data_IF_149276941256
#
_entry.id   IF_149276941256
#
_cell.length_a   1.000
_cell.length_b   1.000
_cell.length_c   1.000
_cell.angle_alpha   90.00
_cell.angle_beta   90.00
_cell.angle_gamma   90.00
#
_symmetry.space_group_name_H-M   'P 1'
#
loop_
_entity.id
_entity.type
_entity.pdbx_description
1 polymer ?
#
# COMPACT_ATOMS: atom_id res chain seq x y z
N UNK A 1 -17.18 -5.47 1.28
CA UNK A 1 -16.47 -4.30 0.94
C UNK A 1 -15.29 -4.96 1.48
N UNK A 2 -14.55 -4.63 0.73
CA UNK A 2 -13.28 -5.17 0.67
C UNK A 2 -12.09 -4.15 0.91
N UNK A 3 -10.69 -4.43 2.10
CA UNK A 3 -9.87 -3.19 2.26
C UNK A 3 -8.47 -4.06 1.17
N UNK A 4 -8.17 -2.97 0.70
CA UNK A 4 -6.84 -3.50 0.33
C UNK A 4 -5.48 -2.61 1.13
N UNK A 5 -4.47 -4.13 1.60
CA UNK A 5 -3.30 -3.06 2.11
C UNK A 5 -2.12 -3.36 0.85
N UNK A 6 -1.73 -2.23 0.84
CA UNK A 6 -0.21 -2.25 -0.62
C UNK A 6 0.57 -2.08 0.62
N UNK A 7 1.45 -2.55 0.25
CA UNK A 7 3.18 -2.14 1.10
C UNK A 7 4.16 -2.42 -0.79
N UNK A 8 4.73 -1.02 -0.71
CA UNK A 8 5.41 -0.85 -2.01
C UNK A 8 6.61 -0.29 -1.88
N UNK A 9 7.45 0.15 -2.82
CA UNK A 9 8.27 0.92 -2.80
C UNK A 9 7.96 2.45 -2.50
N UNK A 10 8.81 3.24 -1.74
CA UNK A 10 8.15 4.34 -1.92
C UNK A 10 8.15 5.49 -2.89
N UNK A 11 8.94 4.70 -4.13
CA UNK A 11 9.15 5.81 -5.02
C UNK A 11 7.68 5.52 -6.14
N UNK A 12 7.48 4.59 -5.95
CA UNK A 12 6.46 3.93 -6.66
C UNK A 12 4.62 4.56 -6.42
N UNK A 13 4.75 5.15 -5.36
CA UNK A 13 3.39 5.63 -4.85
C UNK A 13 2.89 6.29 -5.32
N UNK A 14 3.12 7.82 -6.11
CA UNK A 14 2.81 8.76 -7.26
C UNK A 14 2.51 7.84 -8.28
N UNK A 15 2.81 7.15 -8.90
CA UNK A 15 1.91 5.72 -10.02
C UNK A 15 1.09 5.06 -9.47
N UNK A 16 1.37 4.65 -8.60
CA UNK A 16 -0.15 3.87 -7.74
C UNK A 16 -1.05 4.61 -7.59
N UNK A 17 -0.77 5.91 -6.92
CA UNK A 17 -2.06 6.48 -7.07
C UNK A 17 -2.84 7.23 -8.36
N UNK A 18 -2.21 7.29 -9.11
CA UNK A 18 -2.82 7.80 -10.35
C UNK A 18 -3.32 6.77 -11.34
N UNK A 19 -2.81 4.92 -10.54
CA UNK A 19 -3.32 4.37 -11.66
C UNK A 19 -4.61 4.00 -10.60
N UNK A 20 -4.70 3.95 -9.41
CA UNK A 20 -6.04 3.78 -8.32
C UNK A 20 -7.11 4.99 -8.42
N UNK A 21 -7.08 6.13 -9.19
CA UNK A 21 -7.34 7.03 -9.36
C UNK A 21 -8.37 6.82 -10.97
N UNK A 22 -7.56 5.81 -11.88
CA UNK A 22 -8.52 5.72 -13.04
C UNK A 22 -9.28 4.60 -12.71
N UNK A 23 -9.49 3.80 -12.08
CA UNK A 23 -10.12 2.97 -11.71
C UNK A 23 -11.22 3.14 -10.90
N UNK A 24 -10.65 4.56 -10.66
CA UNK A 24 -12.35 5.29 -9.75
C UNK A 24 -12.24 5.30 -8.43
N UNK A 25 -11.27 4.99 -7.86
CA UNK A 25 -10.62 5.05 -6.64
C UNK A 25 -10.54 6.55 -5.99
N UNK A 26 -11.27 7.08 -5.07
CA UNK A 26 -11.03 8.36 -4.92
C UNK A 26 -10.76 8.93 -3.81
N UNK A 27 -10.47 7.92 -2.77
CA UNK A 27 -9.75 8.54 -1.61
C UNK A 27 -8.56 7.14 -0.89
N UNK A 28 -7.46 7.04 -0.66
CA UNK A 28 -6.39 6.20 -0.25
C UNK A 28 -5.94 7.10 1.24
N UNK A 29 -5.15 6.28 1.94
CA UNK A 29 -4.67 6.24 3.26
C UNK A 29 -3.39 5.46 3.18
N UNK A 30 -2.23 6.68 3.18
CA UNK A 30 -1.20 6.65 3.17
C UNK A 30 -0.01 6.48 4.33
N UNK A 31 0.82 5.04 4.90
CA UNK A 31 1.32 5.38 5.95
C UNK A 31 3.00 5.25 5.67
N UNK A 32 3.57 6.02 6.07
CA UNK A 32 4.98 5.58 6.08
C UNK A 32 5.67 4.38 6.60
N UNK A 33 6.41 3.34 6.27
CA UNK A 33 6.65 2.20 7.03
C UNK A 33 7.77 1.80 6.72
N UNK A 34 8.45 0.73 7.37
CA UNK A 34 9.59 0.45 7.77
C UNK A 34 9.56 -1.58 7.00
N UNK A 35 10.02 -2.26 6.26
CA UNK A 35 10.20 -3.45 6.25
C UNK A 35 11.37 -4.03 6.25
N UNK A 36 11.44 -5.59 6.51
CA UNK A 36 12.47 -5.88 6.61
C UNK A 36 11.73 -7.61 6.32
N UNK A 37 12.58 -8.39 5.38
CA UNK A 37 12.34 -9.13 4.09
C UNK A 37 13.22 -9.61 2.95
N UNK A 38 12.94 -10.30 2.39
CA UNK A 38 13.86 -10.83 1.32
C UNK A 38 14.76 -9.58 0.77
N UNK A 39 14.62 -8.27 0.56
CA UNK A 39 15.29 -7.48 0.08
C UNK A 39 16.19 -7.01 1.02
N UNK A 40 17.30 -6.97 0.96
CA UNK A 40 18.34 -7.00 2.29
C UNK A 40 18.44 -5.26 2.49
N UNK A 41 18.81 -4.69 3.44
CA UNK A 41 19.58 -3.63 3.52
C UNK A 41 21.24 -3.27 2.85
N UNK A 42 21.37 -2.46 3.48
CA UNK A 42 22.79 -1.80 3.38
C UNK A 42 23.84 -1.79 4.81
N UNK A 43 25.04 -1.77 4.36
CA UNK A 43 25.84 -1.55 5.45
C UNK A 43 26.32 -0.07 5.29
N UNK A 44 26.41 0.56 7.02
CA UNK A 44 26.67 2.08 7.18
C UNK A 44 27.87 1.96 7.91
N UNK A 45 28.36 2.70 8.04
CA UNK A 45 29.89 3.45 9.22
C UNK A 45 28.98 4.20 10.07
N UNK A 46 29.08 3.55 11.07
CA UNK A 46 29.28 4.89 12.30
C UNK A 46 30.53 4.13 13.48
N UNK A 47 30.70 5.68 13.95
CA UNK A 47 31.95 5.71 14.72
C UNK A 47 33.19 5.07 14.80
N UNK A 48 33.10 3.96 13.10
CA UNK A 48 34.24 3.32 12.81
C UNK A 48 33.97 2.19 12.82
N UNK A 49 32.63 1.63 13.72
CA UNK A 49 31.44 0.54 13.14
C UNK A 49 30.89 0.37 12.11
N UNK A 50 30.96 -0.79 11.64
CA UNK A 50 30.24 -1.20 10.31
C UNK A 50 28.47 -1.95 10.99
N UNK A 51 27.51 -1.09 10.65
CA UNK A 51 26.24 -1.61 11.09
C UNK A 51 25.35 -1.92 9.66
N UNK A 52 24.53 -3.31 9.67
CA UNK A 52 23.60 -3.92 8.84
C UNK A 52 22.41 -3.07 9.05
N UNK A 53 21.94 -2.15 8.07
CA UNK A 53 20.66 -1.63 7.93
C UNK A 53 19.73 -2.20 7.82
N UNK A 54 19.16 -3.15 8.48
CA UNK A 54 18.36 -4.21 8.26
C UNK A 54 16.34 -3.96 7.63
N UNK A 55 16.13 -2.42 7.86
CA UNK A 55 15.12 -2.17 7.65
C UNK A 55 14.88 -1.04 6.79
N UNK A 56 14.52 -1.23 5.47
CA UNK A 56 14.32 -0.45 4.49
C UNK A 56 12.61 -0.06 4.64
N UNK A 57 12.87 1.90 3.95
CA UNK A 57 11.92 2.69 4.06
C UNK A 57 10.54 1.87 2.88
N UNK A 58 9.32 1.81 3.25
CA UNK A 58 8.18 1.34 2.49
C UNK A 58 7.20 2.20 3.28
N UNK A 59 6.37 2.37 1.79
CA UNK A 59 4.86 3.07 2.18
C UNK A 59 3.80 1.99 1.70
N UNK A 60 2.80 1.99 3.21
CA UNK A 60 1.41 1.21 2.99
C UNK A 60 0.45 2.08 2.29
N UNK A 61 0.09 1.62 1.23
CA UNK A 61 -1.63 2.20 1.05
C UNK A 61 -2.72 1.23 1.54
N UNK A 62 -3.70 2.00 2.08
CA UNK A 62 -4.98 1.56 2.43
C UNK A 62 -5.91 2.07 1.76
N UNK A 63 -7.20 1.27 0.92
CA UNK A 63 -8.59 1.78 0.91
C UNK A 63 -9.53 0.51 0.73
N UNK A 64 -10.66 0.88 1.05
CA UNK A 64 -11.41 -0.03 1.03
C UNK A 64 -12.59 0.98 -0.07
N UNK A 65 -13.41 -0.32 -1.02
CA UNK A 65 -13.73 -0.74 -1.88
C UNK A 65 -15.22 -1.28 -1.88
N UNK A 66 -15.92 -1.50 -2.77
CA UNK A 66 -16.88 -2.30 -3.01
C UNK A 66 -15.90 -3.44 -3.66
N UNK A 67 -16.84 -4.73 -3.91
CA UNK A 67 -16.34 -5.82 -4.37
C UNK A 67 -15.60 -6.02 -5.43
N UNK A 68 -16.45 -5.61 -6.41
CA UNK A 68 -16.54 -5.07 -7.58
C UNK A 68 -15.30 -4.36 -8.53
N UNK A 69 -14.68 -3.72 -7.77
CA UNK A 69 -13.58 -2.81 -7.72
C UNK A 69 -12.31 -3.68 -7.75
N UNK A 70 -12.67 -4.84 -6.61
CA UNK A 70 -11.04 -5.32 -6.54
C UNK A 70 -9.93 -5.63 -7.02
N UNK A 71 -10.59 -6.66 -7.91
CA UNK A 71 -9.50 -7.05 -9.14
C UNK A 71 -9.06 -6.04 -10.12
N UNK A 72 -10.16 -4.64 -10.61
CA UNK A 72 -8.91 -3.90 -10.89
C UNK A 72 -8.11 -2.98 -10.01
N UNK A 73 -8.69 -2.86 -9.09
CA UNK A 73 -8.03 -2.65 -8.01
C UNK A 73 -6.64 -2.77 -7.94
N UNK A 74 -6.28 -4.35 -7.74
CA UNK A 74 -5.44 -5.05 -7.21
C UNK A 74 -4.27 -5.17 -8.99
N UNK A 75 -4.96 -5.64 -9.64
CA UNK A 75 -4.42 -5.05 -10.81
C UNK A 75 -3.51 -4.20 -11.09
N UNK A 76 -3.99 -2.52 -10.95
CA UNK A 76 -3.90 -1.78 -11.03
C UNK A 76 -2.11 -1.49 -9.93
N UNK A 77 -2.69 -1.40 -9.30
CA UNK A 77 -1.31 -1.57 -8.06
C UNK A 77 -0.23 -2.38 -8.50
N UNK A 78 -0.28 -3.77 -8.85
CA UNK A 78 0.45 -5.00 -8.97
C UNK A 78 1.41 -3.95 -10.45
N UNK A 79 0.85 -3.14 -11.29
CA UNK A 79 1.41 -3.06 -12.92
C UNK A 79 2.25 -1.72 -12.54
N UNK A 80 1.59 -1.31 -11.56
CA UNK A 80 1.88 0.36 -11.09
C UNK A 80 2.83 0.05 -10.23
N UNK A 81 3.44 -0.50 -9.51
CA UNK A 81 4.46 -1.28 -8.55
C UNK A 81 5.12 -1.67 -8.77
N UNK A 82 5.39 -2.72 -9.63
CA UNK A 82 6.07 -3.58 -10.16
C UNK A 82 7.91 -2.86 -10.56
N UNK A 83 8.55 -3.60 -10.12
CA UNK A 83 10.02 -3.39 -11.13
C UNK A 83 10.92 -4.83 -11.25
N UNK A 84 10.21 -5.79 -10.92
CA UNK A 84 10.64 -6.90 -11.38
C UNK A 84 11.84 -7.66 -10.31
N UNK A 85 12.28 -6.13 -9.19
CA UNK A 85 13.12 -6.59 -8.35
C UNK A 85 12.81 -7.06 -6.70
N UNK A 86 12.95 -8.13 -6.12
CA UNK A 86 12.88 -8.16 -4.91
C UNK A 86 12.75 -6.83 -4.21
N UNK A 87 11.93 -6.65 -3.01
CA UNK A 87 10.88 -5.53 -2.83
C UNK A 87 10.31 -5.24 -3.31
N UNK A 88 9.91 -5.15 -3.97
CA UNK A 88 8.07 -4.96 -4.91
C UNK A 88 7.28 -5.02 -4.04
N UNK A 89 7.17 -5.45 -2.72
CA UNK A 89 5.71 -5.45 -1.98
C UNK A 89 5.33 -6.61 -2.00
N UNK A 90 3.95 -6.07 -1.15
CA UNK A 90 2.81 -7.23 -1.61
C UNK A 90 1.55 -6.76 -1.44
N UNK A 91 0.28 -7.05 -1.75
CA UNK A 91 -0.71 -6.44 -1.58
C UNK A 91 -1.90 -8.03 -0.61
N UNK A 92 -2.43 -7.05 0.26
CA UNK A 92 -3.58 -7.79 1.17
C UNK A 92 -5.21 -7.47 0.80
N UNK A 93 -6.01 -8.39 0.60
CA UNK A 93 -7.27 -8.51 0.61
C UNK A 93 -7.55 -8.74 1.44
N UNK A 94 -8.83 -8.06 2.74
CA UNK A 94 -9.45 -8.34 3.57
C UNK A 94 -11.14 -8.13 3.53
N UNK A 95 -11.59 -8.46 4.14
CA UNK A 95 -13.38 -8.37 4.28
C UNK A 95 -13.15 -7.05 4.80
N UNK A 96 -14.17 -6.12 5.07
CA UNK A 96 -14.27 -5.47 6.08
C UNK A 96 -15.83 -5.67 6.42
N UNK A 97 -16.01 -5.67 7.36
CA UNK A 97 -17.61 -6.18 7.95
C UNK A 97 -18.11 -4.65 8.39
N UNK A 98 -17.70 -3.43 8.83
CA UNK A 98 -18.75 -2.18 8.23
C UNK A 98 -17.68 -1.00 8.47
N UNK A 99 -18.41 -0.45 7.49
CA UNK A 99 -17.74 1.00 7.38
C UNK A 99 -18.40 2.49 7.58
N UNK A 100 -18.04 2.68 8.55
CA UNK A 100 -18.46 4.01 8.92
C UNK A 100 -18.34 5.35 8.88
N UNK A 101 -19.00 6.61 7.93
CA UNK A 101 -17.80 7.94 7.91
C UNK A 101 -18.54 8.32 9.21
N UNK A 102 -17.47 8.59 10.16
CA UNK A 102 -17.64 10.03 11.19
C UNK A 102 -18.22 10.96 10.97
N UNK A 103 -18.25 11.84 9.83
CA UNK A 103 -18.62 13.43 9.70
C UNK A 103 -20.36 12.77 9.37
N UNK A 104 -20.74 12.08 8.83
CA UNK A 104 -22.11 11.80 8.55
C UNK A 104 -22.82 10.60 9.39
N UNK A 105 -22.45 9.90 9.83
CA UNK A 105 -22.60 8.41 10.70
C UNK A 105 -23.00 7.95 9.15
N UNK A 106 -23.67 7.83 7.79
CA UNK A 106 -23.32 6.92 7.34
C UNK A 106 -22.49 5.82 7.02
N UNK A 107 -23.69 4.58 6.88
CA UNK A 107 -22.57 3.13 7.20
C UNK A 107 -22.91 2.32 5.97
N UNK A 108 -21.96 1.19 6.19
CA UNK A 108 -21.40 0.10 4.70
C UNK A 108 -21.08 0.99 3.45
N UNK A 109 -21.86 0.60 2.03
CA UNK A 109 -21.12 1.47 0.89
C UNK A 109 -21.50 2.58 0.75
N UNK A 110 -22.54 3.07 1.62
CA UNK A 110 -22.21 4.89 1.66
C UNK A 110 -21.27 5.45 2.30
N UNK A 111 -20.29 4.46 2.91
CA UNK A 111 -19.35 5.42 3.71
C UNK A 111 -18.19 5.12 3.04
N UNK A 112 -18.20 4.77 2.26
CA UNK A 112 -16.95 4.50 1.26
C UNK A 112 -16.91 5.07 0.02
#
# INVERSE_FOLDING_TARGET
>A
MKKIEAIIKPFKLDEVKEALHEVGIKGITVTEAKGFGRQKGHTELYRGAEYVVDFLPKVKIEVVMEDSLVERAVEAIQQSAHTGRIGDGKIFVTTIEEAIRIRTGERGPDAI
#
